data_IF_104181088282
#
_entry.id   IF_104181088282
#
_cell.length_a   1.000
_cell.length_b   1.000
_cell.length_c   1.000
_cell.angle_alpha   90.00
_cell.angle_beta   90.00
_cell.angle_gamma   90.00
#
_symmetry.space_group_name_H-M   'P 1'
#
loop_
_entity.id
_entity.type
_entity.pdbx_description
1 polymer ?
#
# COMPACT_ATOMS: atom_id res chain seq x y z
N UNK A 1 -31.49 -0.41 35.36
CA UNK A 1 -31.08 -1.40 35.09
C UNK A 1 -30.17 -1.64 35.79
N UNK A 2 -29.40 -1.29 36.64
CA UNK A 2 -28.47 -1.68 37.56
C UNK A 2 -29.04 -2.36 38.80
N UNK A 3 -30.50 -2.63 39.30
CA UNK A 3 -30.66 -3.47 39.88
C UNK A 3 -31.15 -5.18 39.28
N UNK A 4 -31.39 -5.04 38.22
CA UNK A 4 -31.55 -6.38 37.39
C UNK A 4 -30.31 -6.83 37.51
N UNK A 5 -29.37 -6.17 36.80
CA UNK A 5 -27.86 -6.93 36.74
C UNK A 5 -27.54 -7.65 37.92
N UNK A 6 -27.35 -6.69 39.03
CA UNK A 6 -26.98 -7.27 40.37
C UNK A 6 -27.92 -8.46 40.73
N UNK A 7 -28.92 -9.04 40.60
CA UNK A 7 -29.86 -10.19 40.71
C UNK A 7 -29.92 -11.11 40.08
N UNK A 8 -29.40 -11.02 38.98
CA UNK A 8 -29.74 -12.10 37.73
C UNK A 8 -28.23 -12.16 36.89
N UNK A 9 -26.81 -11.52 36.77
CA UNK A 9 -25.88 -11.51 35.93
C UNK A 9 -24.94 -12.75 37.03
N UNK A 10 -24.60 -13.92 35.83
CA UNK A 10 -23.93 -15.07 36.41
C UNK A 10 -22.13 -14.24 36.20
N UNK A 11 -22.22 -13.49 35.14
CA UNK A 11 -20.83 -12.50 35.16
C UNK A 11 -20.40 -12.07 36.33
N UNK A 12 -19.66 -12.82 37.37
CA UNK A 12 -18.96 -12.65 38.30
C UNK A 12 -18.23 -11.34 38.52
N UNK A 13 -17.43 -11.15 36.77
CA UNK A 13 -16.13 -9.68 36.80
C UNK A 13 -17.20 -8.52 36.49
N UNK A 14 -18.45 -8.70 35.70
CA UNK A 14 -19.20 -7.46 35.44
C UNK A 14 -20.72 -6.85 36.38
N UNK A 15 -20.93 -8.32 37.04
CA UNK A 15 -21.66 -8.03 38.11
C UNK A 15 -21.96 -7.07 38.77
N UNK A 16 -20.82 -6.74 39.49
CA UNK A 16 -20.53 -5.42 40.94
C UNK A 16 -20.65 -4.46 40.04
N UNK A 17 -20.18 -4.05 38.88
CA UNK A 17 -20.17 -3.02 38.26
C UNK A 17 -21.30 -2.81 37.26
N UNK A 18 -22.69 -3.63 37.87
CA UNK A 18 -24.02 -3.41 37.02
C UNK A 18 -24.15 -3.96 35.70
N UNK A 19 -23.00 -4.87 35.27
CA UNK A 19 -22.56 -5.56 34.26
C UNK A 19 -22.29 -4.72 33.26
N UNK A 20 -21.09 -3.54 33.19
CA UNK A 20 -20.66 -2.68 32.59
C UNK A 20 -19.13 -3.23 32.25
N UNK A 21 -19.35 -3.71 30.39
CA UNK A 21 -18.09 -3.82 30.28
C UNK A 21 -17.12 -2.58 29.60
N UNK A 22 -15.58 -2.73 29.55
CA UNK A 22 -14.98 -1.47 29.63
C UNK A 22 -15.40 -1.22 27.75
N UNK A 23 -15.06 -0.42 27.26
CA UNK A 23 -14.60 -0.26 25.77
C UNK A 23 -14.42 -0.94 24.80
N UNK A 24 -14.76 -2.02 24.04
CA UNK A 24 -14.10 -2.84 23.08
C UNK A 24 -14.36 -2.85 21.66
N UNK A 25 -13.61 -3.37 20.77
CA UNK A 25 -13.33 -3.34 19.75
C UNK A 25 -13.82 -4.89 18.70
N UNK A 26 -13.73 -5.10 17.84
CA UNK A 26 -13.81 -5.93 17.36
C UNK A 26 -12.83 -7.24 17.30
N UNK A 27 -13.18 -8.21 17.92
CA UNK A 27 -11.91 -9.45 18.36
C UNK A 27 -11.48 -9.55 19.64
N UNK A 28 -12.17 -8.49 20.71
CA UNK A 28 -11.52 -8.31 21.55
C UNK A 28 -12.75 -9.07 22.60
N UNK A 29 -13.93 -9.25 22.38
CA UNK A 29 -15.38 -10.09 23.24
C UNK A 29 -14.52 -11.75 22.40
N UNK A 30 -14.19 -13.03 23.58
CA UNK A 30 -14.26 -14.03 23.25
C UNK A 30 -15.35 -14.83 22.46
N UNK A 31 -16.58 -14.02 22.00
CA UNK A 31 -17.88 -14.23 21.24
C UNK A 31 -17.85 -13.39 20.46
N UNK A 32 -18.04 -14.16 19.38
CA UNK A 32 -18.58 -13.87 18.02
C UNK A 32 -20.06 -13.07 17.67
N UNK A 33 -20.94 -13.94 18.05
CA UNK A 33 -22.11 -13.71 18.29
C UNK A 33 -22.66 -12.10 19.31
N UNK A 34 -22.04 -12.00 20.56
CA UNK A 34 -21.83 -11.21 21.55
C UNK A 34 -21.52 -9.86 20.97
N UNK A 35 -20.19 -9.49 20.06
CA UNK A 35 -19.45 -8.36 19.15
C UNK A 35 -20.59 -8.20 17.91
N UNK A 36 -21.40 -9.08 17.47
CA UNK A 36 -22.23 -8.89 16.43
C UNK A 36 -23.55 -8.19 16.67
N UNK A 37 -24.11 -9.03 17.80
CA UNK A 37 -25.17 -8.12 18.76
C UNK A 37 -24.64 -6.96 19.21
N UNK A 38 -23.56 -6.96 19.83
CA UNK A 38 -23.36 -4.95 20.56
C UNK A 38 -23.28 -4.42 19.35
N UNK A 39 -22.68 -4.64 18.33
CA UNK A 39 -21.86 -4.01 16.96
C UNK A 39 -23.61 -2.91 16.17
N UNK A 40 -24.46 -4.09 16.11
CA UNK A 40 -25.19 -3.87 15.38
C UNK A 40 -26.35 -2.53 16.17
N UNK A 41 -26.41 -2.63 17.28
CA UNK A 41 -27.20 -1.54 18.71
C UNK A 41 -26.92 0.05 17.60
N UNK A 42 -27.66 0.91 17.80
CA UNK A 42 -26.95 1.97 17.14
C UNK A 42 -27.73 3.19 18.05
N UNK A 43 -28.59 3.33 18.85
CA UNK A 43 -29.62 4.15 19.57
C UNK A 43 -28.55 3.92 20.87
N UNK A 44 -28.18 4.91 21.72
CA UNK A 44 -28.09 5.24 23.16
C UNK A 44 -29.30 4.60 23.80
N UNK A 45 -28.87 3.32 24.73
CA UNK A 45 -29.68 2.92 25.46
C UNK A 45 -30.62 2.00 24.87
N UNK A 46 -30.16 1.52 23.44
CA UNK A 46 -30.76 -0.06 22.80
C UNK A 46 -30.60 -1.32 24.01
N UNK A 47 -31.47 -2.00 23.56
CA UNK A 47 -31.51 -3.28 24.14
C UNK A 47 -31.59 -4.16 22.78
N UNK A 48 -30.03 -5.34 22.96
CA UNK A 48 -30.27 -6.35 22.00
C UNK A 48 -31.58 -7.26 22.40
N UNK A 49 -31.97 -7.96 21.42
CA UNK A 49 -32.62 -9.43 21.64
C UNK A 49 -31.14 -10.57 22.51
N UNK A 50 -32.37 -11.51 23.17
CA UNK A 50 -31.22 -12.38 23.76
C UNK A 50 -30.32 -13.05 22.97
N UNK A 51 -29.19 -12.72 23.27
CA UNK A 51 -27.61 -13.45 22.12
C UNK A 51 -27.57 -14.85 22.73
N UNK A 52 -27.72 -15.74 22.65
CA UNK A 52 -27.18 -17.30 22.54
C UNK A 52 -25.31 -16.95 22.56
N UNK A 53 -24.66 -17.57 23.58
CA UNK A 53 -23.15 -17.55 23.81
C UNK A 53 -22.95 -18.88 23.84
N UNK A 54 -21.57 -19.43 23.78
CA UNK A 54 -21.02 -20.35 24.87
C UNK A 54 -21.16 -20.38 26.33
N UNK A 55 -21.26 -18.77 27.00
CA UNK A 55 -21.13 -18.98 28.11
C UNK A 55 -23.01 -18.71 28.91
N UNK A 56 -23.92 -18.80 27.45
CA UNK A 56 -25.14 -18.59 27.91
C UNK A 56 -26.04 -17.75 27.06
N UNK A 57 -27.17 -17.38 27.62
CA UNK A 57 -27.76 -15.92 27.16
C UNK A 57 -27.53 -14.71 28.00
N UNK A 58 -27.40 -13.56 26.68
CA UNK A 58 -27.02 -12.55 26.62
C UNK A 58 -28.31 -11.29 26.97
N UNK A 59 -28.50 -10.55 27.24
CA UNK A 59 -28.87 -9.00 27.15
C UNK A 59 -27.44 -8.13 26.66
N UNK A 60 -27.87 -7.20 25.77
CA UNK A 60 -26.54 -6.45 25.41
C UNK A 60 -27.13 -4.99 25.76
N UNK A 61 -27.10 -3.92 26.70
CA UNK A 61 -26.87 -2.83 26.21
C UNK A 61 -26.17 -1.75 26.09
N UNK A 62 -26.20 -0.88 24.54
CA UNK A 62 -25.42 -0.27 24.34
C UNK A 62 -25.29 0.97 25.24
N UNK A 63 -24.09 1.71 25.64
CA UNK A 63 -24.25 2.62 26.87
C UNK A 63 -23.96 4.22 25.77
N UNK A 64 -22.63 3.98 24.80
CA UNK A 64 -21.77 4.57 24.04
C UNK A 64 -21.07 3.86 23.10
N UNK A 65 -20.78 4.81 21.90
CA UNK A 65 -20.83 4.29 20.59
C UNK A 65 -19.44 5.13 20.13
N UNK A 66 -18.44 4.43 19.78
CA UNK A 66 -16.98 6.01 19.18
C UNK A 66 -16.82 4.95 17.55
N UNK A 67 -17.37 6.47 17.22
CA UNK A 67 -16.89 6.56 15.65
C UNK A 67 -16.05 6.57 15.20
N UNK A 68 -15.60 5.74 14.00
CA UNK A 68 -14.17 5.20 13.73
C UNK A 68 -13.67 6.55 12.70
N UNK A 69 -12.71 6.60 13.17
CA UNK A 69 -12.09 7.93 12.20
C UNK A 69 -12.06 7.82 10.45
N UNK A 70 -11.81 8.34 9.87
CA UNK A 70 -11.78 8.21 8.43
C UNK A 70 -10.24 7.34 8.30
N UNK A 71 -10.35 6.61 7.43
CA UNK A 71 -9.61 5.18 7.29
C UNK A 71 -7.93 6.00 7.26
N UNK A 72 -7.43 6.61 6.61
CA UNK A 72 -6.62 7.47 6.30
C UNK A 72 -5.60 8.12 7.75
N UNK A 73 -6.88 8.73 8.83
CA UNK A 73 -6.35 9.06 10.03
C UNK A 73 -5.27 7.54 10.94
N UNK A 74 -6.31 6.33 10.86
CA UNK A 74 -6.11 5.29 11.24
C UNK A 74 -5.27 4.22 10.89
N UNK A 75 -4.53 4.35 9.58
CA UNK A 75 -3.92 3.53 8.79
C UNK A 75 -3.18 2.85 9.23
N UNK A 76 -2.07 4.17 9.65
CA UNK A 76 -0.80 3.76 10.59
C UNK A 76 -1.05 2.96 11.56
N UNK A 77 -2.33 3.40 12.36
CA UNK A 77 -2.49 2.41 13.61
C UNK A 77 -2.58 1.22 13.87
N UNK A 78 -3.29 0.86 12.46
CA UNK A 78 -4.17 -0.33 11.88
C UNK A 78 -2.85 -1.18 11.55
N UNK A 79 -1.91 -0.61 10.84
CA UNK A 79 -0.65 -1.36 10.18
C UNK A 79 0.35 -1.76 11.79
N UNK A 80 0.19 -0.39 12.69
CA UNK A 80 1.26 -1.31 13.71
C UNK A 80 0.72 -2.35 14.27
N UNK A 81 -0.92 -2.22 14.34
CA UNK A 81 -1.38 -3.30 15.25
C UNK A 81 -1.39 -4.32 14.56
N UNK A 82 -1.14 -4.57 12.72
CA UNK A 82 -1.12 -5.93 12.15
C UNK A 82 0.04 -6.36 12.07
N UNK A 83 1.49 -5.42 12.61
CA UNK A 83 2.73 -5.94 12.11
C UNK A 83 2.95 -6.44 13.63
N UNK A 84 2.58 -6.22 14.50
CA UNK A 84 2.51 -7.01 15.78
C UNK A 84 1.72 -8.15 16.15
N UNK A 85 0.96 -8.52 15.35
CA UNK A 85 -0.29 -9.45 15.17
C UNK A 85 0.95 -11.04 14.90
N UNK A 86 0.74 -11.61 15.60
CA UNK A 86 1.20 -13.43 15.05
C UNK A 86 0.69 -13.93 13.62
N UNK A 87 -0.52 -13.38 13.21
CA UNK A 87 -0.77 -14.31 12.02
C UNK A 87 -0.09 -13.11 10.84
N UNK A 88 0.47 -12.28 11.44
CA UNK A 88 1.18 -11.33 10.10
C UNK A 88 2.60 -12.01 9.95
N UNK A 89 3.45 -12.25 11.40
CA UNK A 89 4.58 -12.71 11.18
C UNK A 89 4.68 -13.81 10.49
N UNK A 90 3.73 -14.74 10.42
CA UNK A 90 3.47 -16.37 9.75
C UNK A 90 3.74 -15.61 8.51
N UNK A 91 2.77 -15.21 7.76
CA UNK A 91 2.78 -14.37 6.55
C UNK A 91 3.83 -13.73 6.28
N UNK A 92 4.49 -13.22 6.84
CA UNK A 92 6.02 -12.38 6.34
C UNK A 92 6.96 -13.44 6.13
N UNK A 93 6.80 -14.44 7.38
CA UNK A 93 7.92 -15.22 7.26
C UNK A 93 7.58 -16.49 6.16
N UNK A 94 6.50 -16.81 5.76
CA UNK A 94 6.28 -17.52 4.23
C UNK A 94 6.35 -16.98 3.06
N UNK A 95 6.19 -15.30 3.36
CA UNK A 95 6.82 -14.86 2.17
C UNK A 95 8.35 -15.06 1.48
N UNK A 96 8.86 -14.43 3.09
CA UNK A 96 10.41 -14.40 2.78
C UNK A 96 10.86 -15.89 2.29
N UNK A 97 10.34 -16.98 3.01
CA UNK A 97 10.85 -17.89 2.77
C UNK A 97 10.70 -18.45 1.14
N UNK A 98 9.42 -18.02 0.57
CA UNK A 98 9.17 -18.08 -1.15
C UNK A 98 10.48 -17.49 -1.76
N UNK A 99 10.55 -15.72 -1.33
CA UNK A 99 11.73 -15.09 -1.84
C UNK A 99 13.06 -15.81 -1.78
N UNK A 100 13.63 -16.33 -0.40
CA UNK A 100 14.58 -16.83 -0.44
C UNK A 100 14.90 -18.03 -1.50
N UNK A 101 14.33 -18.96 -1.16
CA UNK A 101 13.73 -20.19 -2.50
C UNK A 101 13.93 -19.76 -3.51
N UNK A 102 12.75 -18.75 -4.27
CA UNK A 102 13.43 -17.82 -4.89
C UNK A 102 14.97 -18.12 -5.90
N UNK A 103 15.49 -17.61 -4.77
CA UNK A 103 16.87 -16.58 -5.23
C UNK A 103 18.28 -17.95 -4.80
N UNK A 104 18.09 -18.92 -4.24
CA UNK A 104 18.65 -19.65 -3.72
C UNK A 104 19.53 -19.71 -2.47
N UNK A 105 18.86 -18.31 -1.92
CA UNK A 105 19.80 -17.87 -0.44
C UNK A 105 19.17 -18.59 1.08
N UNK A 106 20.30 -17.98 1.69
CA UNK A 106 19.64 -18.80 3.15
C UNK A 106 20.10 -17.74 3.73
N UNK A 107 19.56 -17.40 5.14
CA UNK A 107 20.52 -16.92 6.86
C UNK A 107 21.53 -17.08 7.23
N UNK A 108 21.36 -18.58 6.74
CA UNK A 108 23.04 -19.00 7.11
C UNK A 108 24.51 -18.12 6.48
N UNK A 109 24.98 -17.64 7.18
CA UNK A 109 26.33 -16.91 6.62
C UNK A 109 27.53 -16.98 7.15
N UNK A 110 28.72 -17.49 7.28
CA UNK A 110 29.80 -17.59 8.31
C UNK A 110 30.30 -16.28 7.92
N UNK A 111 30.28 -15.26 7.36
CA UNK A 111 30.99 -14.17 7.43
C UNK A 111 30.59 -13.24 8.78
N UNK A 112 29.36 -13.79 9.73
CA UNK A 112 28.89 -13.07 10.67
C UNK A 112 30.11 -12.85 11.49
N UNK A 113 30.25 -14.05 11.68
CA UNK A 113 31.86 -13.73 12.80
C UNK A 113 32.38 -12.48 12.62
N UNK A 114 32.74 -12.25 11.53
CA UNK A 114 33.83 -10.83 11.23
C UNK A 114 32.68 -9.79 12.23
N UNK A 115 31.41 -9.44 11.65
CA UNK A 115 31.06 -8.10 12.34
C UNK A 115 30.72 -8.73 13.58
N UNK A 116 30.57 -9.76 14.72
CA UNK A 116 30.40 -9.99 15.74
C UNK A 116 31.81 -9.56 16.03
N UNK A 117 32.77 -9.51 15.70
CA UNK A 117 34.13 -9.38 16.44
C UNK A 117 34.68 -8.05 15.95
N UNK A 118 33.35 -6.94 15.62
CA UNK A 118 33.59 -5.79 15.50
C UNK A 118 32.74 -4.86 16.08
N UNK A 119 31.64 -5.30 16.91
CA UNK A 119 30.71 -4.74 17.93
C UNK A 119 31.27 -4.78 19.19
N UNK A 120 31.10 -3.94 20.09
CA UNK A 120 31.44 -3.57 21.43
C UNK A 120 30.14 -3.39 22.16
N UNK A 121 30.50 -2.59 23.18
CA UNK A 121 29.31 -2.00 23.77
C UNK A 121 29.20 -0.15 23.43
N UNK A 122 29.76 0.03 22.56
CA UNK A 122 29.42 1.52 22.16
C UNK A 122 28.23 0.93 21.25
N UNK A 123 27.48 0.07 20.63
CA UNK A 123 26.76 -0.04 19.55
C UNK A 123 25.58 -0.14 20.52
N UNK A 124 25.32 -0.21 22.19
CA UNK A 124 23.95 -0.05 22.49
C UNK A 124 24.11 1.12 23.56
N UNK A 125 25.10 2.19 22.86
CA UNK A 125 25.11 3.58 23.52
C UNK A 125 24.58 4.48 22.06
N UNK A 126 24.74 3.97 21.26
CA UNK A 126 24.87 4.33 19.72
C UNK A 126 25.70 5.28 19.59
N UNK A 127 26.96 5.28 19.44
CA UNK A 127 28.00 5.80 19.69
C UNK A 127 29.71 4.76 18.82
N UNK A 128 28.66 3.23 18.20
CA UNK A 128 29.71 2.53 17.76
C UNK A 128 29.44 3.21 15.92
N UNK A 129 30.85 2.86 15.66
CA UNK A 129 31.37 3.79 14.28
C UNK A 129 31.92 2.65 13.33
N UNK A 130 31.69 2.42 11.75
CA UNK A 130 32.03 1.15 11.23
C UNK A 130 34.21 1.51 11.14
N UNK A 131 34.70 0.54 11.80
CA UNK A 131 35.79 0.65 11.71
C UNK A 131 36.74 1.12 10.70
N UNK A 132 37.67 1.15 10.33
CA UNK A 132 38.91 2.11 9.11
C UNK A 132 39.11 0.94 8.75
N UNK A 133 39.72 -0.33 9.35
CA UNK A 133 39.81 -1.46 8.58
C UNK A 133 39.24 -2.68 8.02
N UNK A 134 37.83 -2.09 7.45
CA UNK A 134 36.72 -2.61 7.08
C UNK A 134 37.50 -3.26 5.79
N UNK A 135 37.01 -4.53 5.19
CA UNK A 135 37.30 -4.84 4.46
C UNK A 135 35.91 -4.32 3.01
N UNK A 136 35.93 -3.36 2.95
CA UNK A 136 34.71 -2.06 1.97
C UNK A 136 34.04 -3.05 0.50
N UNK A 137 34.93 -3.97 -0.11
CA UNK A 137 35.05 -4.51 -1.42
C UNK A 137 34.95 -6.12 -1.65
N UNK A 138 34.90 -6.67 0.12
CA UNK A 138 34.34 -8.15 -0.04
C UNK A 138 32.92 -7.95 -0.31
N UNK A 139 32.76 -9.18 -0.86
CA UNK A 139 31.31 -9.61 -1.43
C UNK A 139 30.52 -10.40 -0.28
N UNK A 140 29.27 -9.85 0.60
CA UNK A 140 28.78 -10.20 1.45
C UNK A 140 28.06 -11.19 1.01
N UNK A 141 27.15 -11.27 -0.02
CA UNK A 141 25.74 -11.98 -0.59
C UNK A 141 26.17 -11.44 -1.75
N UNK A 142 25.26 -12.46 -2.51
CA UNK A 142 24.82 -11.78 -3.68
C UNK A 142 23.07 -12.09 -4.21
N UNK A 143 22.09 -11.01 -4.55
CA UNK A 143 20.76 -11.50 -4.69
C UNK A 143 20.52 -11.43 -5.89
N UNK A 144 20.47 -12.34 -6.90
CA UNK A 144 20.71 -11.82 -8.10
C UNK A 144 21.56 -11.65 -9.07
N UNK A 145 21.32 -10.02 -9.39
CA UNK A 145 22.06 -9.37 -10.18
C UNK A 145 22.86 -8.05 -9.09
N UNK A 146 22.03 -8.30 -8.01
CA UNK A 146 23.03 -7.45 -6.87
C UNK A 146 23.91 -7.99 -5.86
N UNK A 147 25.00 -7.58 -6.24
CA UNK A 147 26.01 -7.62 -4.81
C UNK A 147 25.91 -6.94 -4.03
N UNK A 148 25.46 -7.34 -2.65
CA UNK A 148 25.71 -6.62 -1.10
C UNK A 148 27.07 -7.09 -1.14
N UNK A 149 27.62 -6.09 -0.81
CA UNK A 149 29.00 -6.20 0.03
C UNK A 149 29.37 -6.07 1.87
N UNK A 150 30.18 -5.57 2.28
CA UNK A 150 30.38 -5.85 3.74
C UNK A 150 30.27 -4.48 3.88
N UNK A 151 30.61 -3.51 3.14
CA UNK A 151 30.54 -1.58 3.74
C UNK A 151 28.58 -1.34 3.57
N UNK A 152 28.32 -2.58 2.70
CA UNK A 152 26.61 -2.17 2.63
C UNK A 152 25.75 -2.84 4.10
N UNK A 153 26.38 -4.11 4.99
CA UNK A 153 26.11 -4.39 5.86
C UNK A 153 26.48 -3.36 7.09
N UNK A 154 27.82 -3.37 7.14
CA UNK A 154 28.21 -2.49 8.39
C UNK A 154 27.81 -1.01 8.32
N UNK A 155 27.04 -0.32 7.29
CA UNK A 155 26.42 0.90 7.07
C UNK A 155 24.89 0.69 8.11
N UNK A 156 24.45 -0.57 7.12
CA UNK A 156 23.43 -0.88 7.88
C UNK A 156 23.23 -1.16 9.38
N UNK A 157 24.31 -1.77 10.13
CA UNK A 157 24.70 -2.28 11.34
C UNK A 157 24.53 -0.90 12.11
N UNK A 158 25.41 0.45 11.80
CA UNK A 158 25.88 1.61 12.02
C UNK A 158 24.49 2.55 12.21
N UNK A 159 23.47 2.34 11.23
CA UNK A 159 22.18 3.12 10.75
C UNK A 159 20.85 2.36 11.95
N UNK A 160 21.05 1.26 12.34
CA UNK A 160 20.34 0.45 13.33
C UNK A 160 20.77 0.22 14.74
N UNK A 161 21.49 1.08 14.85
CA UNK A 161 21.53 1.32 16.70
C UNK A 161 20.54 1.47 17.88
N UNK A 162 20.47 0.35 18.73
CA UNK A 162 19.34 0.93 19.54
C UNK A 162 19.92 1.14 20.80
N UNK A 163 19.50 1.85 21.64
CA UNK A 163 19.67 2.26 23.33
C UNK A 163 19.43 1.48 23.95
N UNK A 164 19.98 1.36 24.85
CA UNK A 164 20.15 -0.15 25.89
C UNK A 164 18.87 -0.93 25.52
N UNK A 165 19.36 -1.56 24.74
CA UNK A 165 19.42 -3.33 24.15
C UNK A 165 20.41 -4.24 25.09
N UNK A 166 19.77 -5.72 25.95
CA UNK A 166 20.04 -6.10 26.08
C UNK A 166 20.87 -7.61 25.61
N UNK A 167 20.57 -7.68 24.28
CA UNK A 167 21.15 -8.53 22.81
C UNK A 167 22.38 -9.15 23.08
N UNK A 168 22.36 -10.36 23.14
CA UNK A 168 23.61 -10.97 23.10
C UNK A 168 23.82 -10.43 21.64
N UNK A 169 25.57 -10.15 21.27
CA UNK A 169 25.86 -9.66 19.76
C UNK A 169 25.59 -10.03 18.93
N UNK A 170 25.97 -11.50 18.90
CA UNK A 170 25.81 -12.68 17.88
C UNK A 170 24.44 -12.73 17.28
N UNK A 171 23.40 -12.85 18.57
CA UNK A 171 22.01 -13.11 17.97
C UNK A 171 21.86 -11.29 17.66
N UNK A 172 22.22 -9.92 17.62
CA UNK A 172 21.72 -8.90 17.16
C UNK A 172 22.58 -9.01 15.74
N UNK A 173 23.71 -9.55 15.64
CA UNK A 173 23.88 -9.20 14.18
C UNK A 173 23.50 -10.22 13.39
N UNK A 174 22.72 -11.53 14.00
CA UNK A 174 22.17 -12.21 13.12
C UNK A 174 20.73 -11.85 12.37
N UNK A 175 20.13 -10.96 13.81
CA UNK A 175 18.85 -10.23 13.56
C UNK A 175 18.58 -9.58 12.70
N UNK A 176 19.90 -8.97 12.67
CA UNK A 176 20.31 -7.20 11.92
C UNK A 176 20.45 -7.99 10.61
N UNK A 177 21.44 -8.79 10.26
CA UNK A 177 21.63 -9.33 8.97
C UNK A 177 20.35 -10.20 8.15
N UNK A 178 19.30 -10.84 9.19
CA UNK A 178 18.50 -11.23 8.90
C UNK A 178 17.44 -10.72 8.36
N UNK A 179 17.37 -9.12 9.01
CA UNK A 179 16.35 -7.98 8.08
C UNK A 179 16.90 -7.69 7.19
N UNK A 180 18.53 -6.89 6.89
CA UNK A 180 19.05 -6.78 6.07
C UNK A 180 18.75 -7.98 4.88
N UNK A 181 18.68 -8.94 5.07
CA UNK A 181 18.62 -9.78 3.71
C UNK A 181 17.19 -9.62 3.07
N UNK A 182 16.31 -9.87 4.11
CA UNK A 182 14.48 -9.38 3.90
C UNK A 182 14.57 -8.00 3.04
N UNK A 183 15.10 -7.22 3.72
CA UNK A 183 14.60 -5.92 2.59
C UNK A 183 15.48 -5.72 1.75
N UNK A 184 17.01 -6.57 1.32
CA UNK A 184 17.41 -6.23 0.41
C UNK A 184 16.75 -7.26 -1.01
N UNK A 185 15.91 -8.23 -0.37
CA UNK A 185 15.31 -9.65 -1.20
C UNK A 185 14.25 -8.82 -1.84
N UNK A 186 13.28 -8.11 -1.04
CA UNK A 186 12.36 -7.34 -1.03
C UNK A 186 12.42 -6.32 -1.92
N UNK A 187 13.58 -5.63 -1.95
CA UNK A 187 13.71 -4.25 -3.26
C UNK A 187 14.20 -5.76 -4.31
N UNK A 188 14.98 -6.31 -4.49
CA UNK A 188 15.40 -7.15 -5.80
C UNK A 188 14.18 -7.49 -6.48
N UNK A 189 13.40 -8.27 -5.62
CA UNK A 189 11.58 -9.16 -6.22
C UNK A 189 11.06 -7.46 -6.90
N UNK A 190 10.63 -6.73 -5.85
CA UNK A 190 10.24 -5.31 -6.78
C UNK A 190 10.81 -4.98 -7.96
N UNK A 191 11.83 -4.61 -7.84
CA UNK A 191 12.74 -3.71 -9.18
C UNK A 191 12.66 -5.44 -10.62
N UNK A 192 12.56 -6.53 -9.95
CA UNK A 192 12.50 -7.51 -11.04
C UNK A 192 10.92 -7.70 -11.51
N UNK A 193 9.67 -7.18 -11.14
CA UNK A 193 8.42 -7.62 -10.55
C UNK A 193 7.46 -7.05 -12.11
N UNK A 194 8.17 -5.99 -12.96
CA UNK A 194 7.57 -5.82 -14.01
C UNK A 194 8.00 -6.63 -14.93
N UNK A 195 9.12 -7.17 -14.79
CA UNK A 195 10.11 -8.31 -16.08
C UNK A 195 9.35 -9.95 -15.53
N UNK A 196 9.32 -10.17 -14.45
CA UNK A 196 8.52 -11.72 -14.12
C UNK A 196 7.35 -11.46 -13.82
N UNK A 197 6.33 -10.74 -13.77
CA UNK A 197 5.24 -10.58 -13.61
C UNK A 197 4.26 -9.98 -14.70
N UNK A 198 3.48 -10.50 -15.61
CA UNK A 198 3.32 -10.27 -17.00
C UNK A 198 2.28 -9.05 -16.71
N UNK A 199 1.44 -9.75 -15.61
CA UNK A 199 -0.21 -8.94 -15.36
C UNK A 199 0.40 -7.63 -14.72
N UNK A 200 1.22 -7.63 -13.63
CA UNK A 200 1.99 -6.61 -13.34
C UNK A 200 2.31 -5.43 -14.09
N UNK A 201 3.06 -6.02 -14.93
CA UNK A 201 3.65 -5.54 -16.29
C UNK A 201 2.74 -4.56 -16.97
N UNK A 202 1.26 -5.55 -17.57
CA UNK A 202 0.54 -4.65 -18.53
C UNK A 202 -0.23 -3.22 -17.22
N UNK A 203 0.09 -3.53 -16.51
CA UNK A 203 -0.89 -2.63 -15.91
C UNK A 203 0.02 -1.40 -15.43
N UNK A 204 0.86 -1.36 -14.95
CA UNK A 204 2.16 -0.25 -15.12
C UNK A 204 2.29 0.16 -16.76
N UNK A 205 2.29 -0.63 -17.70
CA UNK A 205 2.47 -0.06 -18.62
C UNK A 205 1.29 0.48 -19.55
N UNK A 206 0.10 0.29 -19.05
CA UNK A 206 -1.03 0.76 -19.69
C UNK A 206 -1.30 2.00 -18.72
N UNK A 207 -0.71 2.44 -17.15
CA UNK A 207 -0.99 3.44 -16.86
C UNK A 207 0.11 4.37 -17.00
N UNK A 208 1.36 4.10 -17.32
CA UNK A 208 2.39 4.80 -17.76
C UNK A 208 2.16 5.44 -19.28
N UNK A 209 1.43 4.48 -20.52
CA UNK A 209 0.92 4.91 -21.99
C UNK A 209 -0.44 5.55 -21.30
N UNK A 210 -0.97 5.79 -20.69
CA UNK A 210 -2.50 7.03 -20.26
C UNK A 210 -2.37 7.71 -19.79
N UNK A 211 -0.81 7.71 -18.93
CA UNK A 211 -0.74 9.53 -18.33
C UNK A 211 0.72 10.19 -19.82
N UNK A 212 1.00 9.29 -20.68
CA UNK A 212 1.74 9.72 -21.22
C UNK A 212 0.79 10.45 -22.36
N UNK A 213 -0.30 9.61 -22.65
CA UNK A 213 -1.19 10.26 -23.79
C UNK A 213 -2.26 11.33 -22.97
N UNK A 214 -2.67 11.23 -21.86
CA UNK A 214 -3.29 12.94 -20.98
C UNK A 214 -2.03 13.75 -20.99
N UNK A 215 -0.75 13.81 -20.76
CA UNK A 215 -0.03 14.89 -21.30
C UNK A 215 0.27 15.51 -22.42
N UNK A 216 0.30 14.13 -23.45
CA UNK A 216 -0.10 15.04 -24.78
C UNK A 216 -1.38 15.88 -25.03
N UNK A 217 -1.99 14.96 -24.86
CA UNK A 217 -3.56 15.55 -24.91
C UNK A 217 -3.93 17.24 -24.34
N UNK A 218 -3.01 17.16 -22.99
CA UNK A 218 -2.95 18.45 -22.31
C UNK A 218 -2.57 19.33 -23.06
N UNK A 219 -1.27 19.13 -23.52
CA UNK A 219 -0.28 19.93 -24.12
C UNK A 219 -1.17 20.45 -25.43
N UNK A 220 -1.19 19.38 -26.43
CA UNK A 220 -1.92 19.36 -28.16
C UNK A 220 -3.07 20.01 -28.01
N UNK A 221 -3.80 19.65 -27.00
CA UNK A 221 -5.26 19.77 -27.25
C UNK A 221 -5.87 20.67 -26.14
N UNK A 222 -5.71 20.39 -25.30
CA UNK A 222 -6.81 20.96 -23.93
C UNK A 222 -6.37 22.08 -23.62
N UNK A 223 -5.18 22.59 -23.42
CA UNK A 223 -4.68 23.97 -22.42
C UNK A 223 -4.80 24.84 -23.74
N UNK A 224 -5.71 26.15 -23.78
CA UNK A 224 -5.77 27.38 -24.43
C UNK A 224 -4.82 27.85 -23.96
N UNK A 225 -3.59 28.44 -25.09
CA UNK A 225 -2.61 29.35 -24.52
C UNK A 225 -3.11 30.75 -25.05
N UNK A 226 -2.63 31.69 -24.89
CA UNK A 226 -3.08 33.20 -25.15
C UNK A 226 -3.34 33.69 -26.27
N UNK A 227 -2.62 33.08 -27.59
CA UNK A 227 -2.11 33.01 -28.48
C UNK A 227 -3.23 31.77 -29.60
N UNK A 228 -4.04 31.37 -28.91
CA UNK A 228 -4.84 30.40 -28.82
C UNK A 228 -6.20 31.47 -28.99
N UNK A 229 -6.51 32.47 -27.96
CA UNK A 229 -7.23 33.13 -28.06
C UNK A 229 -8.03 34.15 -29.37
N UNK A 230 -7.36 34.38 -30.44
CA UNK A 230 -7.20 34.83 -31.63
C UNK A 230 -7.70 33.58 -32.47
N UNK A 231 -7.24 32.31 -32.30
CA UNK A 231 -7.30 31.27 -33.06
C UNK A 231 -8.80 30.97 -32.90
N UNK A 232 -9.25 31.09 -31.51
CA UNK A 232 -10.62 30.50 -31.23
C UNK A 232 -11.61 31.53 -31.78
N UNK A 233 -11.56 32.39 -31.87
CA UNK A 233 -12.02 34.16 -32.27
C UNK A 233 -12.04 33.53 -33.97
N UNK A 234 -11.46 33.14 -34.63
CA UNK A 234 -10.81 32.70 -36.16
C UNK A 234 -12.02 31.54 -36.60
N UNK A 235 -12.34 30.84 -35.21
CA UNK A 235 -12.97 29.57 -35.33
C UNK A 235 -14.15 29.34 -35.30
N UNK A 236 -14.74 30.40 -34.13
CA UNK A 236 -15.63 31.45 -33.79
C UNK A 236 -16.36 32.01 -35.53
N UNK A 237 -15.67 32.77 -36.51
CA UNK A 237 -15.97 33.76 -36.96
C UNK A 237 -16.47 32.86 -38.53
N UNK A 238 -15.38 31.63 -38.61
CA UNK A 238 -15.51 30.62 -39.59
C UNK A 238 -16.86 29.77 -39.29
N UNK A 239 -17.37 29.76 -38.68
CA UNK A 239 -18.31 28.70 -37.72
C UNK A 239 -19.42 29.52 -37.18
N UNK A 240 -19.61 30.97 -37.62
CA UNK A 240 -20.85 32.04 -36.68
C UNK A 240 -22.47 31.10 -36.82
N UNK A 241 -22.81 30.25 -38.01
CA UNK A 241 -24.15 29.93 -37.92
C UNK A 241 -24.58 29.02 -36.85
N UNK A 242 -23.05 27.77 -36.27
CA UNK A 242 -23.45 27.55 -35.65
C UNK A 242 -23.36 27.59 -33.83
N UNK A 243 -23.73 28.76 -33.51
CA UNK A 243 -23.47 29.50 -32.66
C UNK A 243 -24.23 30.85 -32.33
N UNK A 244 -24.84 31.24 -30.99
CA UNK A 244 -25.38 32.02 -30.72
C UNK A 244 -24.87 33.43 -30.77
N UNK A 245 -23.70 33.25 -29.94
CA UNK A 245 -22.85 34.27 -30.18
C UNK A 245 -21.52 34.10 -29.05
N UNK A 246 -20.30 34.87 -29.32
CA UNK A 246 -18.80 34.35 -28.99
C UNK A 246 -18.74 33.68 -27.16
N UNK A 247 -19.30 34.95 -26.67
CA UNK A 247 -19.48 34.62 -25.23
C UNK A 247 -20.67 33.90 -24.68
N UNK A 248 -21.88 34.07 -25.55
CA UNK A 248 -22.49 32.86 -24.47
C UNK A 248 -22.50 31.86 -25.34
N UNK A 249 -21.93 31.20 -26.20
CA UNK A 249 -21.64 29.93 -26.24
C UNK A 249 -19.92 29.37 -26.29
N UNK A 250 -19.44 30.47 -25.16
CA UNK A 250 -17.83 30.26 -25.18
C UNK A 250 -17.44 28.56 -24.72
N UNK A 251 -17.89 27.71 -24.10
CA UNK A 251 -17.54 26.60 -23.86
C UNK A 251 -17.74 25.88 -24.91
N UNK A 252 -18.66 25.87 -25.25
CA UNK A 252 -19.63 24.80 -26.31
C UNK A 252 -18.29 25.07 -27.76
N UNK A 253 -18.37 26.62 -27.82
CA UNK A 253 -17.07 27.12 -28.82
C UNK A 253 -15.44 26.73 -28.70
N UNK A 254 -14.98 26.33 -27.27
CA UNK A 254 -13.72 25.81 -26.66
C UNK A 254 -13.54 24.68 -27.12
N UNK A 255 -14.92 23.73 -26.60
CA UNK A 255 -14.85 22.17 -27.13
C UNK A 255 -15.06 22.18 -28.38
N UNK A 256 -15.64 22.57 -29.41
CA UNK A 256 -15.41 22.36 -31.00
C UNK A 256 -14.48 22.56 -31.56
N UNK A 257 -13.49 23.76 -31.03
CA UNK A 257 -12.69 23.75 -31.29
C UNK A 257 -11.32 22.82 -30.69
N UNK A 258 -11.23 22.09 -29.57
CA UNK A 258 -10.67 21.23 -29.22
C UNK A 258 -10.85 20.11 -29.89
N UNK A 259 -12.13 19.58 -30.32
CA UNK A 259 -12.35 19.02 -31.40
C UNK A 259 -11.51 18.85 -33.26
N UNK A 260 -11.83 19.92 -33.40
CA UNK A 260 -10.87 20.17 -34.20
C UNK A 260 -9.13 20.01 -34.24
N UNK A 261 -9.06 20.49 -33.48
CA UNK A 261 -7.58 20.57 -33.19
C UNK A 261 -7.16 19.24 -32.95
N UNK A 262 -7.87 18.05 -32.38
CA UNK A 262 -7.14 16.56 -31.95
C UNK A 262 -7.68 16.15 -33.02
N UNK A 263 -8.72 15.93 -34.33
CA UNK A 263 -9.19 16.01 -35.50
C UNK A 263 -7.45 16.02 -36.36
N UNK A 264 -7.61 17.09 -36.66
CA UNK A 264 -6.20 17.50 -37.44
C UNK A 264 -4.60 16.74 -36.66
N UNK A 265 -4.61 16.44 -35.29
CA UNK A 265 -3.13 16.37 -35.10
C UNK A 265 -3.46 14.73 -35.21
N UNK A 266 -4.42 14.22 -35.30
CA UNK A 266 -4.40 12.72 -35.34
C UNK A 266 -4.44 12.33 -36.93
N UNK A 267 -5.06 13.15 -37.85
CA UNK A 267 -4.78 12.91 -39.12
C UNK A 267 -2.95 13.85 -39.73
N UNK A 268 -2.48 14.25 -39.10
CA UNK A 268 -1.25 14.39 -38.78
C UNK A 268 -0.39 12.81 -38.76
N UNK A 269 -0.65 12.98 -37.31
CA UNK A 269 -0.19 11.33 -36.98
C UNK A 269 -0.35 10.21 -37.73
N UNK A 270 -1.23 10.02 -38.67
CA UNK A 270 -1.60 9.12 -39.62
C UNK A 270 -1.09 8.76 -40.96
N UNK A 271 -0.57 10.43 -41.31
CA UNK A 271 0.25 10.80 -42.25
C UNK A 271 1.89 10.22 -42.08
N UNK A 272 1.99 10.93 -41.01
CA UNK A 272 3.37 10.45 -40.57
C UNK A 272 4.10 9.15 -39.69
N UNK A 273 2.99 8.19 -39.51
CA UNK A 273 3.03 7.16 -38.69
C UNK A 273 2.25 6.11 -40.07
N UNK A 274 3.04 5.10 -40.55
CA UNK A 274 2.02 4.44 -41.81
C UNK A 274 1.85 3.30 -40.58
N UNK A 275 0.43 2.48 -40.17
CA UNK A 275 -0.06 1.86 -39.42
C UNK A 275 -0.37 0.70 -40.00
N UNK A 276 0.08 -0.29 -40.10
CA UNK A 276 -0.55 -1.80 -40.66
C UNK A 276 -1.31 -2.44 -39.94
N UNK A 277 -2.38 -2.70 -39.47
CA UNK A 277 -3.56 -3.38 -39.64
C UNK A 277 -3.36 -4.91 -39.94
N UNK A 278 -3.29 -5.81 -39.24
CA UNK A 278 -3.55 -7.17 -39.04
C UNK A 278 -5.01 -7.40 -39.55
N UNK A 279 -5.86 -7.28 -40.74
CA UNK A 279 -7.14 -7.57 -40.98
C UNK A 279 -7.41 -8.89 -40.14
N UNK A 280 -6.96 -10.13 -40.72
CA UNK A 280 -6.85 -11.44 -40.43
C UNK A 280 -7.12 -11.52 -38.60
N UNK A 281 -6.79 -11.17 -37.84
CA UNK A 281 -6.61 -10.75 -36.48
C UNK A 281 -7.71 -10.13 -36.10
N UNK A 282 -7.68 -8.65 -36.28
CA UNK A 282 -9.04 -7.68 -36.17
C UNK A 282 -10.40 -8.87 -36.33
N UNK A 283 -10.42 -9.37 -37.90
CA UNK A 283 -11.65 -10.24 -37.86
C UNK A 283 -12.21 -11.27 -36.61
N UNK A 284 -10.56 -11.60 -36.38
CA UNK A 284 -10.94 -13.56 -35.31
C UNK A 284 -11.38 -12.53 -33.82
N UNK A 285 -10.58 -11.37 -33.50
CA UNK A 285 -11.03 -10.68 -32.03
C UNK A 285 -12.72 -10.23 -32.47
N UNK A 286 -13.20 -9.87 -33.27
CA UNK A 286 -14.67 -8.91 -33.71
C UNK A 286 -15.37 -10.49 -33.48
N UNK A 287 -15.11 -11.97 -34.09
CA UNK A 287 -16.04 -12.84 -34.21
C UNK A 287 -15.84 -13.20 -32.72
N UNK A 288 -14.67 -12.68 -32.03
CA UNK A 288 -15.09 -13.79 -30.37
C UNK A 288 -16.03 -13.18 -29.53
N UNK A 289 -15.95 -11.57 -29.43
CA UNK A 289 -16.93 -11.06 -28.53
C UNK A 289 -18.04 -10.14 -29.02
N UNK A 290 -18.30 -10.41 -30.30
CA UNK A 290 -19.58 -10.74 -30.73
C UNK A 290 -20.48 -11.66 -30.93
#
# INVERSE_FOLDING_TARGET
MSIWQKKYSEDKNSSFKGGRLNPFSSGQINSIPFENAAFNLVEKNQISDPVETKYGWHLIKLYDKKDIKEFDEIKYQLLNKLKKSSRFSMVSESFYSTLLKRYSLSYENKNLDYFISMLDSSYFTGDWSIPENIDEEKTLITIHDKNLKYIDFATFLEDNQKRGSSVPINQLVYDLYKKFIDYNTLEVYKNNLEKENSDYRYVIKEYREGLLLFNLMQEKIWTVKESDSTLLKSFFDNNKDKYTGFEEDRGKIIGDFQQSRESIWLNNLKLKHKVTLNKKAVKRLRNKYN
#
